data_IF_358502120228
#
_entry.id   IF_358502120228
#
_cell.length_a   1.000
_cell.length_b   1.000
_cell.length_c   1.000
_cell.angle_alpha   90.00
_cell.angle_beta   90.00
_cell.angle_gamma   90.00
#
_symmetry.space_group_name_H-M   'P 1'
#
loop_
_entity.id
_entity.type
_entity.pdbx_description
1 polymer ?
#
# COMPACT_ATOMS: atom_id res chain seq x y z
N UNK A 1 -4.05 65.68 46.89
CA UNK A 1 -4.99 65.18 45.52
C UNK A 1 -3.63 63.85 44.48
N UNK A 2 -4.59 63.14 44.44
CA UNK A 2 -4.51 62.30 43.52
C UNK A 2 -5.57 60.95 43.79
N UNK A 3 -6.36 60.82 43.41
CA UNK A 3 -7.22 59.65 43.16
C UNK A 3 -7.05 57.99 42.73
N UNK A 4 -6.73 57.47 43.82
CA UNK A 4 -6.50 56.24 43.25
C UNK A 4 -7.85 55.29 42.52
N UNK A 5 -7.79 54.79 41.66
CA UNK A 5 -8.84 53.55 41.02
C UNK A 5 -8.13 53.00 41.15
N UNK A 6 -8.93 52.23 42.12
CA UNK A 6 -9.14 50.40 42.10
C UNK A 6 -9.87 49.87 40.63
N UNK A 7 -9.69 49.08 40.27
CA UNK A 7 -9.89 48.30 39.17
C UNK A 7 -9.76 46.91 39.64
N UNK A 8 -11.19 46.57 39.87
CA UNK A 8 -10.87 45.15 40.77
C UNK A 8 -10.81 43.93 39.12
N UNK A 9 -10.12 43.11 38.87
CA UNK A 9 -9.94 42.62 38.37
C UNK A 9 -11.03 41.16 38.46
N UNK A 10 -11.99 41.24 38.14
CA UNK A 10 -12.59 39.84 38.29
C UNK A 10 -11.96 38.33 37.36
N UNK A 11 -11.39 37.77 37.72
CA UNK A 11 -11.23 36.72 36.98
C UNK A 11 -12.36 35.24 36.88
N UNK A 12 -12.57 35.65 35.74
CA UNK A 12 -14.09 34.53 35.72
C UNK A 12 -13.41 33.09 34.72
N UNK A 13 -12.76 31.84 35.85
CA UNK A 13 -12.46 30.98 35.55
C UNK A 13 -13.43 30.10 34.69
N UNK A 14 -13.12 29.93 33.35
CA UNK A 14 -13.80 29.03 32.72
C UNK A 14 -13.15 27.55 32.34
N UNK A 15 -13.64 26.75 34.04
CA UNK A 15 -13.03 24.95 33.44
C UNK A 15 -13.91 24.78 32.61
N UNK A 16 -13.19 24.73 31.63
CA UNK A 16 -13.08 23.46 30.26
C UNK A 16 -12.80 22.39 30.50
N UNK A 17 -13.68 21.46 30.84
CA UNK A 17 -13.62 19.86 30.86
C UNK A 17 -13.79 19.68 29.57
N UNK A 18 -12.16 19.15 29.10
CA UNK A 18 -12.06 18.37 28.26
C UNK A 18 -12.25 17.08 28.12
N UNK A 19 -13.55 16.31 28.29
CA UNK A 19 -13.62 15.09 28.01
C UNK A 19 -13.11 14.56 26.97
N UNK A 20 -11.99 14.34 26.95
CA UNK A 20 -11.47 13.27 25.99
C UNK A 20 -12.27 11.46 25.86
N UNK A 21 -13.16 11.58 24.84
CA UNK A 21 -13.74 10.66 24.56
C UNK A 21 -12.71 9.36 23.65
N UNK A 22 -12.14 8.93 24.28
CA UNK A 22 -10.76 7.76 23.53
C UNK A 22 -12.31 6.93 22.99
N UNK A 23 -12.94 7.25 21.89
CA UNK A 23 -13.17 6.16 20.52
C UNK A 23 -11.98 5.04 20.18
N UNK A 24 -11.24 3.96 21.01
CA UNK A 24 -11.00 2.81 20.47
C UNK A 24 -12.24 2.47 19.25
N UNK A 25 -12.29 3.16 18.45
CA UNK A 25 -12.56 2.20 16.94
C UNK A 25 -11.34 1.26 16.68
N UNK A 26 -11.38 0.42 16.53
CA UNK A 26 -10.43 -0.55 15.31
C UNK A 26 -11.11 0.03 13.60
N UNK A 27 -10.32 1.48 13.41
CA UNK A 27 -10.68 1.68 12.52
C UNK A 27 -9.83 0.07 11.39
N UNK A 28 -10.67 -0.17 10.86
CA UNK A 28 -10.31 -0.93 9.61
C UNK A 28 -9.85 -0.55 8.86
N UNK A 29 -8.42 -0.25 8.66
CA UNK A 29 -7.58 0.49 7.76
C UNK A 29 -7.75 -0.22 6.49
N UNK A 30 -8.47 0.36 5.70
CA UNK A 30 -8.77 0.01 4.13
C UNK A 30 -7.38 0.73 3.47
N UNK A 31 -6.82 -0.41 2.90
CA UNK A 31 -5.38 -0.48 2.10
C UNK A 31 -5.30 0.89 1.23
N UNK A 32 -4.96 1.66 1.75
CA UNK A 32 -4.79 3.31 0.50
C UNK A 32 -3.46 2.65 0.09
N UNK A 33 -4.34 2.55 -1.81
CA UNK A 33 -3.43 1.75 -2.52
C UNK A 33 -2.50 2.97 -3.26
N UNK A 34 -3.23 4.11 -3.40
CA UNK A 34 -2.44 5.28 -3.77
C UNK A 34 -1.41 5.40 -2.87
N UNK A 35 -1.35 5.62 -1.63
CA UNK A 35 -0.22 5.93 -0.88
C UNK A 35 1.08 5.01 -1.23
N UNK A 36 0.47 3.28 -1.25
CA UNK A 36 1.41 2.65 -1.26
C UNK A 36 2.14 2.76 -3.05
N UNK A 37 1.46 3.00 -3.59
CA UNK A 37 2.03 3.19 -5.09
C UNK A 37 3.13 4.51 -4.54
N UNK A 38 3.08 5.36 -4.43
CA UNK A 38 3.47 6.20 -3.98
C UNK A 38 4.71 5.94 -3.50
N UNK A 39 4.89 5.93 -2.49
CA UNK A 39 5.95 4.84 -1.32
C UNK A 39 7.03 4.47 -2.53
N UNK A 40 6.06 3.18 -2.88
CA UNK A 40 6.89 2.20 -3.76
C UNK A 40 7.52 2.70 -4.97
N UNK A 41 6.94 3.45 -5.42
CA UNK A 41 7.51 4.74 -6.55
C UNK A 41 9.11 5.35 -6.48
N UNK A 42 8.54 6.36 -5.03
CA UNK A 42 9.87 6.84 -4.76
C UNK A 42 11.01 6.08 -4.25
N UNK A 43 10.68 4.70 -3.26
CA UNK A 43 11.59 3.68 -3.42
C UNK A 43 12.35 3.40 -4.41
N UNK A 44 11.66 2.88 -5.63
CA UNK A 44 12.36 2.15 -6.86
C UNK A 44 12.52 3.03 -6.96
N UNK A 45 12.43 4.89 -7.27
CA UNK A 45 12.90 5.44 -8.11
C UNK A 45 14.55 5.79 -7.32
N UNK A 46 14.94 6.17 -6.17
CA UNK A 46 15.78 6.23 -5.60
C UNK A 46 16.97 4.76 -5.49
N UNK A 47 16.25 3.75 -5.39
CA UNK A 47 16.96 2.60 -5.38
C UNK A 47 17.85 1.97 -6.72
N UNK A 48 16.77 2.35 -7.74
CA UNK A 48 17.24 2.06 -8.90
C UNK A 48 18.43 3.24 -9.97
N UNK A 49 18.17 4.53 -9.14
CA UNK A 49 19.06 6.06 -9.63
C UNK A 49 18.30 6.07 -10.99
N UNK A 50 16.97 5.99 -11.09
CA UNK A 50 16.54 6.90 -12.29
C UNK A 50 17.17 8.30 -12.27
N UNK A 51 16.99 8.57 -13.74
CA UNK A 51 16.81 10.13 -14.12
C UNK A 51 15.76 10.65 -14.00
N UNK A 52 15.38 12.08 -13.90
CA UNK A 52 13.62 12.26 -14.13
C UNK A 52 13.40 11.47 -15.21
N UNK A 53 13.59 11.63 -16.52
CA UNK A 53 13.27 11.23 -17.83
C UNK A 53 12.99 9.71 -17.86
N UNK A 54 13.71 8.94 -17.06
CA UNK A 54 13.56 7.25 -17.04
C UNK A 54 12.90 6.99 -16.30
N UNK A 55 12.50 7.68 -14.94
CA UNK A 55 11.15 8.22 -13.71
C UNK A 55 9.70 7.93 -14.46
N UNK A 56 9.98 9.02 -15.48
CA UNK A 56 8.38 9.71 -16.39
C UNK A 56 8.34 9.06 -17.29
N UNK A 57 8.84 7.81 -18.05
CA UNK A 57 8.88 6.82 -19.16
C UNK A 57 8.59 5.41 -18.20
N UNK A 58 8.76 4.98 -17.15
CA UNK A 58 9.01 4.23 -16.38
C UNK A 58 7.97 3.76 -15.10
N UNK A 59 7.83 4.68 -15.06
CA UNK A 59 6.96 4.40 -13.34
C UNK A 59 5.90 4.68 -13.64
N UNK A 60 5.00 4.97 -14.96
CA UNK A 60 3.58 4.68 -15.51
C UNK A 60 3.50 3.66 -15.77
N UNK A 61 4.51 2.68 -16.62
CA UNK A 61 4.33 1.09 -16.99
C UNK A 61 4.30 0.21 -15.29
N UNK A 62 5.54 0.66 -14.65
CA UNK A 62 5.42 -0.10 -13.07
C UNK A 62 4.31 -0.04 -12.69
N UNK A 63 3.24 0.90 -12.56
CA UNK A 63 1.94 0.99 -11.86
C UNK A 63 1.11 0.57 -12.36
N UNK A 64 0.85 0.77 -14.12
CA UNK A 64 0.13 -0.39 -14.81
C UNK A 64 0.25 -1.85 -14.61
N UNK A 65 1.53 -2.06 -14.73
CA UNK A 65 1.76 -3.81 -14.28
C UNK A 65 1.19 -4.00 -12.73
N UNK A 66 1.50 -3.14 -11.91
CA UNK A 66 0.92 -3.76 -10.30
C UNK A 66 -0.69 -3.34 -10.58
N UNK A 67 -1.37 -2.65 -10.87
CA UNK A 67 -2.54 -2.49 -11.26
C UNK A 67 -3.16 -4.18 -11.73
N UNK A 68 -2.51 -4.03 -12.89
CA UNK A 68 -2.90 -5.64 -14.00
C UNK A 68 -2.80 -6.91 -12.77
N UNK A 69 -1.54 -7.04 -12.01
CA UNK A 69 -0.98 -8.14 -11.32
C UNK A 69 -2.23 -8.15 -10.07
N UNK A 70 -2.31 -6.67 -9.54
CA UNK A 70 -3.64 -6.52 -8.13
C UNK A 70 -4.63 -6.92 -8.89
N UNK A 71 -5.46 -6.83 -10.17
CA UNK A 71 -6.88 -7.18 -10.52
C UNK A 71 -6.40 -8.72 -11.10
N UNK A 72 -5.67 -9.40 -11.33
CA UNK A 72 -5.28 -10.55 -11.96
C UNK A 72 -5.58 -11.60 -10.89
N UNK A 73 -5.64 -11.43 -9.62
CA UNK A 73 -5.67 -11.39 -8.52
C UNK A 73 -6.99 -11.48 -7.58
N UNK A 74 -7.97 -11.10 -7.97
CA UNK A 74 -9.06 -9.91 -7.24
C UNK A 74 -10.06 -11.36 -6.88
N UNK A 75 -10.12 -12.17 -8.17
CA UNK A 75 -11.07 -13.24 -7.82
C UNK A 75 -10.61 -14.43 -7.02
N UNK A 76 -9.41 -14.62 -6.95
CA UNK A 76 -8.60 -15.81 -5.90
C UNK A 76 -8.85 -15.05 -4.20
N UNK A 77 -8.59 -13.46 -4.19
CA UNK A 77 -8.78 -13.12 -3.02
C UNK A 77 -10.34 -13.32 -2.40
N UNK A 78 -11.21 -13.08 -3.28
CA UNK A 78 -12.59 -12.76 -3.12
C UNK A 78 -12.55 -14.38 -2.33
N UNK A 79 -13.00 -15.77 -3.46
CA UNK A 79 -13.31 -16.42 -3.21
C UNK A 79 -12.62 -17.42 -1.86
N UNK A 80 -10.63 -16.78 -1.44
CA UNK A 80 -10.21 -17.15 -0.16
C UNK A 80 -11.47 -16.31 1.29
N UNK A 81 -11.96 -15.42 0.72
CA UNK A 81 -12.52 -14.42 1.84
C UNK A 81 -13.74 -15.18 2.06
N UNK A 82 -14.36 -15.81 1.06
CA UNK A 82 -15.56 -16.26 1.23
C UNK A 82 -15.43 -17.63 2.13
N UNK A 83 -14.73 -18.35 0.86
CA UNK A 83 -14.08 -19.80 2.23
C UNK A 83 -14.53 -19.55 3.42
N UNK A 84 -13.40 -18.38 3.88
CA UNK A 84 -13.26 -18.38 5.09
C UNK A 84 -14.21 -18.31 6.25
N UNK A 85 -15.19 -17.96 5.67
CA UNK A 85 -16.47 -17.66 6.61
C UNK A 85 -17.62 -18.79 5.93
N UNK A 86 -17.38 -19.63 5.44
CA UNK A 86 -18.31 -20.84 5.31
C UNK A 86 -18.19 -21.60 5.98
N UNK A 87 -18.66 -21.92 7.20
CA UNK A 87 -18.61 -23.36 7.95
C UNK A 87 -18.95 -24.90 7.59
N UNK A 88 -19.49 -24.40 6.20
CA UNK A 88 -19.98 -25.65 5.50
C UNK A 88 -19.67 -26.11 4.08
N UNK A 89 -18.23 -25.67 3.98
CA UNK A 89 -17.36 -25.71 3.06
C UNK A 89 -17.13 -27.09 3.04
N UNK A 90 -16.82 -27.21 1.79
CA UNK A 90 -16.82 -28.90 1.34
C UNK A 90 -15.33 -28.86 0.56
N UNK A 91 -14.72 -29.58 0.28
CA UNK A 91 -13.39 -29.95 -0.23
C UNK A 91 -13.36 -29.23 -1.50
N UNK A 92 -14.41 -29.70 -2.69
CA UNK A 92 -14.67 -28.98 -3.88
C UNK A 92 -14.31 -26.98 -3.42
N UNK A 93 -14.79 -26.66 -2.47
CA UNK A 93 -14.62 -25.45 -2.30
C UNK A 93 -13.37 -25.11 -2.11
N UNK A 94 -12.79 -25.97 -1.16
CA UNK A 94 -10.87 -25.95 -1.08
C UNK A 94 -10.58 -26.16 -2.08
N UNK A 95 -10.13 -26.83 -2.95
CA UNK A 95 -9.48 -27.04 -4.68
C UNK A 95 -9.73 -26.06 -5.32
N UNK A 96 -11.12 -25.37 -5.56
CA UNK A 96 -11.74 -24.45 -6.08
C UNK A 96 -11.13 -23.14 -6.36
N UNK A 97 -10.67 -23.12 -4.78
CA UNK A 97 -9.77 -21.83 -4.67
C UNK A 97 -8.22 -22.19 -4.33
N UNK A 98 -7.52 -23.22 -4.56
CA UNK A 98 -6.30 -23.40 -4.78
C UNK A 98 -6.31 -23.11 -6.05
N UNK A 99 -7.18 -23.95 -7.20
CA UNK A 99 -6.67 -24.16 -8.55
C UNK A 99 -6.84 -22.55 -9.48
N UNK A 100 -7.93 -21.73 -8.43
CA UNK A 100 -8.12 -20.09 -9.03
C UNK A 100 -6.81 -19.43 -8.18
N UNK A 101 -6.17 -19.68 -7.31
CA UNK A 101 -5.19 -19.11 -6.64
C UNK A 101 -3.91 -19.14 -7.66
N UNK A 102 -3.96 -20.82 -8.20
CA UNK A 102 -2.45 -21.42 -8.40
C UNK A 102 -2.41 -20.31 -10.04
N UNK A 103 -3.76 -20.85 -10.74
CA UNK A 103 -3.36 -19.95 -12.28
C UNK A 103 -3.34 -17.92 -12.09
N UNK A 104 -3.93 -17.52 -11.09
CA UNK A 104 -3.33 -16.49 -10.94
C UNK A 104 -2.28 -15.87 -10.54
N UNK A 105 -0.77 -16.60 -9.80
CA UNK A 105 0.32 -16.93 -10.19
C UNK A 105 0.70 -16.95 -11.36
N UNK A 106 0.00 -17.55 -12.41
CA UNK A 106 0.24 -18.22 -13.51
C UNK A 106 0.41 -16.54 -14.43
N UNK A 107 -0.78 -16.11 -14.60
CA UNK A 107 -1.02 -15.13 -14.74
C UNK A 107 -0.57 -13.89 -14.35
N UNK A 108 -0.28 -13.91 -13.21
CA UNK A 108 1.18 -12.61 -12.97
C UNK A 108 2.18 -12.65 -13.62
N UNK A 109 2.62 -13.73 -13.58
CA UNK A 109 4.37 -14.24 -14.15
C UNK A 109 4.05 -13.83 -15.70
N UNK A 110 3.46 -13.89 -16.64
CA UNK A 110 3.03 -13.92 -18.34
C UNK A 110 2.76 -12.03 -18.28
N UNK A 111 2.42 -11.45 -16.92
CA UNK A 111 2.17 -10.02 -17.21
C UNK A 111 3.18 -9.80 -16.34
N UNK A 112 4.48 -10.09 -15.55
CA UNK A 112 5.70 -9.87 -15.26
C UNK A 112 5.98 -9.60 -17.07
N UNK A 113 6.56 -10.83 -17.54
CA UNK A 113 7.01 -10.98 -18.81
C UNK A 113 7.06 -10.20 -19.62
N UNK A 114 5.70 -9.80 -19.92
CA UNK A 114 5.04 -8.67 -20.86
C UNK A 114 5.65 -7.66 -20.57
N UNK A 115 5.50 -7.15 -19.02
CA UNK A 115 6.15 -5.65 -18.96
C UNK A 115 7.78 -5.63 -19.36
N UNK A 116 8.06 -6.26 -18.48
CA UNK A 116 9.49 -6.35 -18.84
C UNK A 116 9.76 -6.34 -19.89
N UNK A 117 9.45 -6.43 -21.35
CA UNK A 117 10.15 -6.57 -22.46
C UNK A 117 9.66 -4.77 -23.07
N UNK A 118 8.45 -4.15 -22.74
CA UNK A 118 8.22 -2.78 -22.46
C UNK A 118 10.01 -2.35 -21.72
N UNK A 119 9.82 -2.95 -20.13
CA UNK A 119 11.08 -2.33 -19.83
C UNK A 119 12.16 -2.12 -20.38
N UNK A 120 13.03 -3.04 -21.23
CA UNK A 120 13.34 -3.39 -21.55
C UNK A 120 14.06 -2.23 -22.89
N UNK A 121 13.03 -1.54 -23.34
CA UNK A 121 12.93 -0.56 -24.30
C UNK A 121 13.46 1.04 -23.88
N UNK A 122 13.52 0.99 -22.45
CA UNK A 122 13.37 2.27 -21.62
C UNK A 122 14.84 2.08 -20.88
N UNK A 123 15.30 1.08 -20.06
CA UNK A 123 15.95 0.91 -19.30
C UNK A 123 17.24 -0.24 -19.41
N UNK A 124 18.78 0.29 -19.36
CA UNK A 124 19.38 -0.55 -19.59
C UNK A 124 19.42 -2.04 -18.61
N UNK A 125 20.33 -3.21 -19.10
CA UNK A 125 20.24 -4.18 -18.31
C UNK A 125 20.71 -4.20 -17.07
N UNK A 126 21.63 -3.15 -16.60
CA UNK A 126 21.94 -3.05 -14.93
C UNK A 126 20.59 -2.61 -14.33
N UNK A 127 20.11 -1.45 -15.01
CA UNK A 127 18.79 -1.06 -14.34
C UNK A 127 17.40 -1.59 -14.07
N UNK A 128 17.30 -2.90 -15.07
CA UNK A 128 16.51 -3.80 -14.89
C UNK A 128 16.65 -4.67 -13.89
N UNK A 129 18.07 -4.83 -13.57
CA UNK A 129 18.42 -6.15 -12.39
C UNK A 129 18.00 -4.99 -10.67
N UNK A 130 19.00 -3.60 -11.01
CA UNK A 130 18.55 -2.84 -9.79
C UNK A 130 16.99 -3.12 -9.34
N UNK A 131 16.26 -2.56 -10.50
CA UNK A 131 14.51 -3.17 -10.34
C UNK A 131 14.11 -4.33 -9.78
N UNK A 132 14.25 -5.45 -10.66
CA UNK A 132 14.28 -6.85 -9.55
C UNK A 132 14.53 -6.80 -7.88
N UNK A 133 15.84 -6.14 -8.02
CA UNK A 133 16.95 -5.99 -6.31
C UNK A 133 15.14 -4.89 -5.76
N UNK A 134 15.38 -3.99 -6.02
CA UNK A 134 14.23 -3.25 -5.11
C UNK A 134 13.17 -3.88 -5.10
N UNK A 135 12.50 -3.94 -5.52
CA UNK A 135 11.52 -4.71 -5.70
C UNK A 135 10.92 -6.14 -4.64
N UNK A 136 12.26 -6.82 -4.39
CA UNK A 136 12.16 -7.80 -3.81
C UNK A 136 12.97 -7.12 -2.06
N UNK A 137 13.55 -6.09 -1.82
CA UNK A 137 13.82 -5.30 -0.84
C UNK A 137 12.48 -4.37 -0.12
N UNK A 138 11.69 -3.71 -1.16
CA UNK A 138 10.56 -3.07 -0.95
C UNK A 138 9.30 -3.83 -0.28
N UNK A 139 9.44 -5.35 -0.83
CA UNK A 139 8.31 -6.15 -0.43
C UNK A 139 8.97 -6.64 1.07
N UNK A 140 9.91 -6.49 1.40
CA UNK A 140 10.73 -7.53 2.71
C UNK A 140 10.83 -5.90 3.67
N UNK A 141 10.80 -4.95 3.32
CA UNK A 141 10.48 -3.39 3.89
C UNK A 141 9.24 -3.36 4.38
N UNK A 142 8.65 -3.24 3.50
CA UNK A 142 6.93 -3.20 3.86
C UNK A 142 6.11 -4.19 4.72
N UNK A 143 6.54 -5.75 4.57
CA UNK A 143 6.30 -6.51 5.64
C UNK A 143 6.87 -6.32 6.86
N UNK A 144 7.91 -5.99 7.29
CA UNK A 144 8.42 -5.55 8.24
C UNK A 144 7.81 -4.69 9.44
N UNK A 145 7.46 -3.49 8.22
CA UNK A 145 6.45 -2.17 8.97
C UNK A 145 5.32 -2.33 9.19
N UNK A 146 4.84 -3.71 8.96
CA UNK A 146 3.31 -3.97 9.34
C UNK A 146 3.41 -5.12 10.77
N UNK A 147 4.60 -5.19 10.85
CA UNK A 147 4.73 -6.00 12.18
C UNK A 147 5.00 -5.58 13.68
N UNK A 148 5.40 -3.65 13.34
CA UNK A 148 6.14 -3.10 14.52
C UNK A 148 4.62 -1.93 14.81
N UNK A 149 3.44 -2.16 14.66
CA UNK A 149 2.16 -1.57 14.62
C UNK A 149 0.79 -2.31 15.65
#
# INVERSE_FOLDING_TARGET
MNKIFFITFVACSVVFSFSAHAQSGKQHRNFDREAFFAKKNAFITAEMGLTPEEAASFIPLCNELQEKMFEAGRECRKLSKDLKHNENATDADYLKVIDECVSVNIRQAQLEKEYYEKFKKILSPKKLYRYKRAEGKFAREFMRGGDDR
#
